data_IF_617687563619
#
_entry.id   IF_617687563619
#
_cell.length_a   1.000
_cell.length_b   1.000
_cell.length_c   1.000
_cell.angle_alpha   90.00
_cell.angle_beta   90.00
_cell.angle_gamma   90.00
#
_symmetry.space_group_name_H-M   'P 1'
#
loop_
_entity.id
_entity.type
_entity.pdbx_description
1 polymer ?
#
# COMPACT_ATOMS: atom_id res chain seq x y z
N UNK A 1 1.09 -18.21 -14.53
CA UNK A 1 1.83 -17.18 -15.84
C UNK A 1 3.15 -16.78 -14.76
N UNK A 2 4.47 -16.57 -14.95
CA UNK A 2 4.99 -16.45 -14.27
C UNK A 2 5.71 -14.74 -13.94
N UNK A 3 5.50 -14.09 -12.76
CA UNK A 3 5.79 -12.76 -12.76
C UNK A 3 7.10 -12.11 -12.66
N UNK A 4 7.29 -11.84 -14.57
CA UNK A 4 8.46 -10.90 -14.85
C UNK A 4 9.10 -9.99 -14.03
N UNK A 5 10.21 -9.78 -12.99
CA UNK A 5 10.91 -8.40 -12.77
C UNK A 5 9.55 -7.19 -13.48
N UNK A 6 9.72 -6.03 -12.98
CA UNK A 6 9.04 -5.19 -14.24
C UNK A 6 10.05 -3.80 -13.82
N UNK A 7 11.01 -3.78 -12.55
CA UNK A 7 11.91 -3.01 -12.32
C UNK A 7 13.12 -3.68 -13.03
N UNK A 8 14.10 -2.75 -13.31
CA UNK A 8 15.61 -3.26 -14.08
C UNK A 8 16.30 -2.55 -13.25
N UNK A 9 16.53 -1.19 -13.03
CA UNK A 9 17.06 -0.47 -12.14
C UNK A 9 17.01 0.77 -11.76
N UNK A 10 17.15 1.55 -10.36
CA UNK A 10 16.30 3.07 -10.05
C UNK A 10 17.80 3.80 -10.94
N UNK A 11 17.34 4.98 -11.90
CA UNK A 11 18.01 5.92 -12.29
C UNK A 11 18.19 7.02 -11.33
N UNK A 12 17.56 7.45 -10.86
CA UNK A 12 17.40 8.56 -9.31
C UNK A 12 16.70 7.62 -8.44
N UNK A 13 16.95 7.63 -7.40
CA UNK A 13 16.43 7.19 -6.37
C UNK A 13 15.37 8.44 -5.77
N UNK A 14 14.08 7.77 -5.17
CA UNK A 14 13.17 8.20 -3.91
C UNK A 14 13.81 9.46 -3.25
N UNK A 15 13.67 9.91 -2.66
CA UNK A 15 13.89 10.45 -1.14
C UNK A 15 13.00 9.10 -0.32
N UNK A 16 13.75 7.90 0.81
CA UNK A 16 13.10 7.03 0.40
C UNK A 16 12.84 7.19 2.64
N UNK A 17 13.24 8.53 2.77
CA UNK A 17 12.90 8.83 4.35
C UNK A 17 11.55 9.48 4.08
N UNK A 18 11.35 9.93 3.42
CA UNK A 18 9.36 10.79 3.19
C UNK A 18 8.91 9.36 2.54
N UNK A 19 9.11 8.29 1.90
CA UNK A 19 8.48 7.30 1.73
C UNK A 19 8.29 6.41 2.64
N UNK A 20 9.26 6.11 3.80
CA UNK A 20 8.88 5.36 4.81
C UNK A 20 7.51 6.12 6.01
N UNK A 21 8.20 7.41 6.14
CA UNK A 21 7.18 8.33 6.72
C UNK A 21 5.48 8.17 5.71
N UNK A 22 5.44 7.81 4.65
CA UNK A 22 4.08 7.42 4.02
C UNK A 22 3.81 6.48 4.34
N UNK A 23 4.81 5.42 4.87
CA UNK A 23 3.84 3.89 5.01
C UNK A 23 2.35 4.27 5.69
N UNK A 24 2.57 5.37 6.73
CA UNK A 24 1.96 5.11 7.73
C UNK A 24 1.19 6.16 7.62
N UNK A 25 0.83 7.23 6.77
CA UNK A 25 0.46 8.85 6.60
C UNK A 25 1.02 8.95 5.17
N UNK A 26 0.43 11.08 5.25
CA UNK A 26 0.11 11.27 4.25
C UNK A 26 2.30 11.71 3.46
N UNK A 27 2.69 11.36 2.11
CA UNK A 27 3.38 11.39 1.39
C UNK A 27 3.45 13.42 0.95
N UNK A 28 4.49 14.21 1.21
CA UNK A 28 4.52 15.12 0.73
C UNK A 28 4.32 15.89 -0.32
N UNK A 29 3.66 16.92 -0.78
CA UNK A 29 3.17 17.18 -1.85
C UNK A 29 4.36 17.64 -2.93
N UNK A 30 5.76 18.08 -2.57
CA UNK A 30 6.79 17.99 -3.15
C UNK A 30 7.94 16.60 -2.87
N UNK A 31 7.07 15.98 -2.84
CA UNK A 31 7.71 14.58 -2.86
C UNK A 31 8.78 14.41 -4.69
N UNK A 32 9.69 14.08 -4.46
CA UNK A 32 10.76 13.90 -5.62
C UNK A 32 10.62 12.59 -5.69
N UNK A 33 9.74 12.21 -6.87
CA UNK A 33 9.62 11.11 -7.32
C UNK A 33 10.69 10.29 -8.03
N UNK A 34 10.84 8.87 -8.01
CA UNK A 34 12.10 8.45 -8.85
C UNK A 34 12.32 8.70 -10.52
N UNK A 35 13.45 7.94 -10.64
CA UNK A 35 13.21 8.27 -12.03
C UNK A 35 13.43 6.42 -12.34
N UNK A 36 12.68 5.53 -12.89
CA UNK A 36 13.07 3.94 -12.98
C UNK A 36 13.01 3.87 -14.40
N UNK A 37 14.14 2.73 -15.04
CA UNK A 37 14.66 1.88 -15.80
C UNK A 37 13.45 0.57 -15.78
N UNK A 38 12.57 0.36 -16.64
CA UNK A 38 11.95 -0.75 -16.49
C UNK A 38 12.68 -1.86 -17.40
N UNK A 39 12.62 -3.18 -16.98
CA UNK A 39 13.27 -4.15 -17.55
C UNK A 39 12.54 -4.47 -19.09
N UNK A 40 13.62 -4.55 -19.68
CA UNK A 40 13.41 -4.90 -21.49
C UNK A 40 12.32 -5.29 -21.93
N UNK A 41 12.12 -6.42 -20.96
CA UNK A 41 10.93 -7.63 -21.28
C UNK A 41 9.80 -7.42 -20.39
N UNK A 42 9.57 -6.11 -19.47
CA UNK A 42 8.75 -5.78 -18.57
C UNK A 42 7.48 -5.26 -20.37
N UNK A 43 6.27 -5.45 -19.75
CA UNK A 43 5.07 -5.29 -20.14
C UNK A 43 4.16 -4.29 -19.86
N UNK A 44 4.19 -3.02 -20.37
CA UNK A 44 3.29 -2.19 -20.59
C UNK A 44 1.69 -2.06 -19.96
N UNK A 45 1.56 -2.95 -18.48
CA UNK A 45 0.28 -2.87 -18.10
C UNK A 45 -1.07 -1.89 -17.23
N UNK A 46 -1.62 -1.85 -16.91
CA UNK A 46 -2.79 -0.65 -16.59
C UNK A 46 -2.27 -0.48 -15.22
N UNK A 47 -1.58 -1.19 -14.14
CA UNK A 47 -0.54 -1.22 -12.97
C UNK A 47 0.48 -2.34 -13.57
N UNK A 48 2.19 -1.36 -12.84
CA UNK A 48 3.08 -1.93 -12.82
C UNK A 48 3.32 -2.31 -11.76
N UNK A 49 3.45 -3.40 -11.30
CA UNK A 49 4.19 -4.17 -9.92
C UNK A 49 5.16 -4.27 -9.63
N UNK A 50 6.16 -4.65 -8.47
CA UNK A 50 7.30 -4.80 -8.11
C UNK A 50 8.55 -3.82 -8.64
N UNK A 51 7.75 -2.21 -9.22
CA UNK A 51 8.56 -1.29 -8.52
C UNK A 51 8.57 -0.96 -7.45
N UNK A 52 9.59 -1.62 -6.39
CA UNK A 52 10.00 -1.16 -4.98
C UNK A 52 9.35 0.02 -4.17
N UNK A 53 8.09 0.58 -4.45
CA UNK A 53 7.60 1.35 -3.49
C UNK A 53 6.06 0.45 -3.05
N UNK A 54 5.74 -0.18 -3.51
CA UNK A 54 4.66 -1.17 -3.07
C UNK A 54 5.10 -2.16 -1.47
N UNK A 55 4.35 -1.98 -0.67
CA UNK A 55 2.77 -1.65 -0.59
C UNK A 55 2.50 -0.09 -0.48
N UNK A 56 3.71 0.89 -0.19
CA UNK A 56 3.15 1.94 -0.24
C UNK A 56 2.48 2.89 -0.99
N UNK A 57 2.82 2.64 -2.17
CA UNK A 57 2.23 3.50 -3.40
C UNK A 57 1.95 2.48 -4.89
N UNK A 58 0.91 2.12 -5.07
CA UNK A 58 0.40 1.88 -6.68
C UNK A 58 1.27 2.67 -7.76
N UNK A 59 1.49 2.12 -8.52
CA UNK A 59 1.90 2.41 -9.80
C UNK A 59 0.58 2.23 -11.10
N UNK A 60 0.20 3.23 -10.97
CA UNK A 60 -1.14 2.86 -12.17
C UNK A 60 -0.74 3.68 -13.54
N UNK A 61 -1.60 3.56 -14.73
CA UNK A 61 -1.61 4.64 -15.74
C UNK A 61 -2.56 5.43 -15.29
N UNK A 62 -2.21 6.83 -16.32
CA UNK A 62 -3.35 8.11 -15.98
C UNK A 62 -4.87 7.50 -16.12
N UNK A 63 -5.55 6.72 -17.06
CA UNK A 63 -6.38 6.37 -17.69
C UNK A 63 -6.90 5.94 -16.60
N UNK A 64 -6.07 4.64 -15.64
CA UNK A 64 -6.73 4.57 -14.69
C UNK A 64 -7.00 4.92 -13.40
N UNK A 65 -6.04 5.65 -13.30
CA UNK A 65 -6.19 6.71 -11.91
C UNK A 65 -7.52 7.52 -12.30
N UNK A 66 -7.91 7.79 -13.40
CA UNK A 66 -9.45 8.75 -14.04
C UNK A 66 -10.59 7.46 -13.39
N UNK A 67 -10.69 6.33 -13.83
CA UNK A 67 -11.58 5.52 -13.93
C UNK A 67 -11.56 5.62 -12.30
N UNK A 68 -10.93 5.07 -11.35
CA UNK A 68 -10.79 5.23 -10.09
C UNK A 68 -11.76 6.42 -9.50
N UNK A 69 -11.80 7.49 -10.01
CA UNK A 69 -12.56 8.51 -9.84
C UNK A 69 -14.17 8.44 -9.38
N UNK A 70 -14.45 7.79 -10.27
CA UNK A 70 -15.87 7.31 -10.41
C UNK A 70 -16.48 6.15 -8.87
N UNK A 71 -15.01 5.83 -7.85
CA UNK A 71 -15.43 4.87 -7.00
C UNK A 71 -15.42 5.43 -5.29
N UNK A 72 -15.53 5.19 -4.72
CA UNK A 72 -15.55 5.70 -3.07
C UNK A 72 -14.24 5.48 -2.70
N UNK A 73 -13.47 6.98 -2.38
CA UNK A 73 -11.99 6.57 -2.33
C UNK A 73 -11.94 7.27 -0.73
N UNK A 74 -10.88 6.58 -0.33
CA UNK A 74 -10.06 7.70 1.12
C UNK A 74 -9.06 8.84 0.39
N UNK A 75 -9.07 9.71 1.15
CA UNK A 75 -7.94 11.22 1.15
C UNK A 75 -7.01 10.06 0.16
N UNK A 76 -6.48 10.42 -1.17
CA UNK A 76 -5.39 9.95 -2.14
C UNK A 76 -4.60 11.26 -2.39
N UNK A 77 -3.61 10.64 -2.59
CA UNK A 77 -2.29 11.80 -3.79
C UNK A 77 -1.73 10.80 -5.10
N UNK A 78 -1.48 11.50 -5.74
CA UNK A 78 -0.76 11.38 -7.38
C UNK A 78 0.37 12.19 -7.83
N UNK A 79 1.79 11.31 -7.71
CA UNK A 79 2.82 12.19 -8.17
C UNK A 79 3.04 11.72 -9.85
N UNK A 80 3.30 12.25 -10.71
CA UNK A 80 3.99 11.43 -11.54
C UNK A 80 5.50 11.34 -11.89
N UNK A 81 5.41 10.50 -12.09
CA UNK A 81 6.69 9.37 -12.41
C UNK A 81 7.38 9.40 -13.94
N UNK A 82 9.10 9.29 -14.13
CA UNK A 82 9.80 8.90 -15.00
C UNK A 82 9.79 7.60 -15.13
N UNK A 83 9.71 7.03 -16.00
CA UNK A 83 9.72 5.65 -16.51
C UNK A 83 10.51 5.70 -17.65
N UNK A 84 11.49 4.66 -17.69
CA UNK A 84 12.45 4.47 -19.17
C UNK A 84 11.89 3.34 -19.42
N UNK A 85 11.75 2.64 -20.83
CA UNK A 85 11.53 1.76 -21.32
C UNK A 85 12.14 1.24 -22.72
N UNK A 86 13.03 0.59 -22.60
CA UNK A 86 13.62 0.41 -24.52
C UNK A 86 14.07 1.72 -24.88
N UNK A 87 14.76 2.54 -23.93
CA UNK A 87 15.51 3.73 -24.17
C UNK A 87 14.26 4.80 -25.01
N UNK A 88 12.97 4.98 -24.65
CA UNK A 88 12.23 5.69 -24.51
C UNK A 88 11.37 5.47 -23.03
N UNK A 89 11.45 7.27 -23.48
CA UNK A 89 10.38 7.72 -22.03
C UNK A 89 8.87 7.67 -22.29
N UNK A 90 8.98 7.01 -20.87
CA UNK A 90 7.43 6.94 -20.75
C UNK A 90 6.41 7.86 -19.44
N UNK A 91 5.75 9.00 -19.98
CA UNK A 91 4.89 9.63 -19.11
C UNK A 91 3.64 9.49 -18.34
N UNK A 92 3.16 7.97 -18.38
CA UNK A 92 1.80 7.86 -18.98
C UNK A 92 1.00 6.99 -17.52
N UNK A 93 2.31 7.04 -16.75
CA UNK A 93 2.27 6.75 -15.70
C UNK A 93 2.48 7.54 -14.55
N UNK A 94 1.48 7.13 -13.39
CA UNK A 94 1.16 8.22 -11.85
C UNK A 94 1.98 7.22 -10.86
N UNK A 95 2.43 7.34 -9.20
CA UNK A 95 2.51 7.04 -8.35
C UNK A 95 0.67 7.36 -7.78
N UNK A 96 0.37 6.23 -7.38
CA UNK A 96 -1.33 6.66 -6.45
C UNK A 96 -0.89 5.95 -5.00
N UNK A 97 -1.45 6.62 -4.29
CA UNK A 97 -1.29 6.36 -2.82
C UNK A 97 -2.42 7.22 -1.57
N UNK A 98 -2.51 6.32 -1.11
CA UNK A 98 -3.72 6.84 0.00
C UNK A 98 -3.34 6.81 1.47
N UNK A 99 -3.16 7.86 1.62
CA UNK A 99 -2.44 8.66 2.97
C UNK A 99 -3.15 8.36 4.46
N UNK A 100 -4.49 7.90 4.45
CA UNK A 100 -4.79 7.21 5.59
C UNK A 100 -5.26 5.89 5.58
N UNK A 101 -4.61 4.89 6.23
CA UNK A 101 -4.50 3.78 6.62
C UNK A 101 -5.80 3.41 7.60
N UNK A 102 -6.65 2.81 7.24
CA UNK A 102 -8.07 2.85 7.74
C UNK A 102 -7.84 1.75 8.80
N UNK A 103 -6.62 1.00 9.23
CA UNK A 103 -6.53 -0.20 10.06
C UNK A 103 -7.53 -0.05 11.09
N UNK A 104 -7.85 1.06 11.66
CA UNK A 104 -8.11 1.68 13.17
C UNK A 104 -9.44 1.25 13.04
N UNK A 105 -10.26 1.21 11.63
CA UNK A 105 -11.72 1.46 11.54
C UNK A 105 -11.82 -0.43 11.38
N UNK A 106 -11.27 -1.06 10.41
CA UNK A 106 -11.77 -2.03 10.14
C UNK A 106 -11.26 -3.50 11.02
N UNK A 107 -10.12 -3.49 11.55
CA UNK A 107 -9.96 -3.79 12.73
C UNK A 107 -10.54 -4.02 14.24
N UNK A 108 -11.41 -5.19 14.60
CA UNK A 108 -12.23 -5.77 15.23
C UNK A 108 -11.52 -5.89 16.65
N UNK A 109 -11.33 -4.94 17.49
CA UNK A 109 -10.64 -4.41 18.52
C UNK A 109 -10.61 -5.79 19.65
N UNK A 110 -12.24 -6.38 19.52
CA UNK A 110 -12.25 -7.26 20.93
C UNK A 110 -12.46 -8.55 20.48
N UNK A 111 -12.06 -9.14 19.26
CA UNK A 111 -11.97 -10.14 18.52
C UNK A 111 -10.73 -10.46 18.37
N UNK A 112 -9.52 -9.08 18.25
CA UNK A 112 -8.12 -9.37 17.70
C UNK A 112 -7.07 -9.10 18.99
N UNK A 113 -5.91 -9.74 18.69
CA UNK A 113 -4.61 -9.91 19.84
C UNK A 113 -3.74 -9.07 19.53
N UNK A 114 -3.30 -8.07 20.23
CA UNK A 114 -2.19 -7.39 19.81
C UNK A 114 -0.64 -7.51 20.43
N UNK A 115 0.14 -7.23 19.90
CA UNK A 115 1.30 -7.82 19.91
C UNK A 115 2.94 -6.58 19.58
N UNK A 116 3.61 -6.10 20.72
CA UNK A 116 4.86 -5.14 20.04
C UNK A 116 5.76 -6.00 19.79
N UNK A 117 6.42 -5.70 18.69
CA UNK A 117 7.32 -6.18 17.90
C UNK A 117 8.65 -5.47 17.60
N UNK A 118 9.75 -5.87 17.38
CA UNK A 118 10.92 -5.22 16.50
C UNK A 118 10.77 -5.70 15.29
N UNK A 119 11.21 -5.46 14.27
CA UNK A 119 11.58 -5.84 13.01
C UNK A 119 10.25 -5.84 12.02
N UNK A 120 10.54 -6.22 10.64
CA UNK A 120 9.54 -6.42 10.17
C UNK A 120 8.93 -8.27 9.47
N UNK A 121 8.25 -8.60 10.30
CA UNK A 121 7.48 -9.97 9.58
C UNK A 121 7.84 -10.83 8.31
N UNK A 122 8.59 -10.88 8.16
CA UNK A 122 8.46 -11.39 7.19
C UNK A 122 8.21 -13.00 6.83
N UNK A 123 6.56 -13.03 6.75
CA UNK A 123 5.89 -14.45 6.98
C UNK A 123 6.64 -15.73 8.35
N UNK A 124 7.24 -14.80 9.01
CA UNK A 124 6.58 -15.48 10.71
C UNK A 124 6.38 -14.56 11.95
N UNK A 125 6.16 -14.99 12.91
CA UNK A 125 5.70 -14.47 14.19
C UNK A 125 6.99 -14.12 14.37
N UNK A 126 6.88 -12.77 14.56
CA UNK A 126 8.14 -11.95 15.25
C UNK A 126 7.51 -12.30 17.00
N UNK A 127 8.98 -12.60 17.47
CA UNK A 127 8.84 -12.77 19.13
C UNK A 127 8.15 -11.24 19.12
N UNK A 128 7.38 -11.09 20.28
CA UNK A 128 6.95 -9.66 21.33
C UNK A 128 5.98 -9.72 22.21
N UNK A 129 6.25 -9.07 22.98
CA UNK A 129 5.32 -8.89 24.21
C UNK A 129 3.78 -8.36 23.87
N UNK A 130 2.59 -9.00 24.36
CA UNK A 130 1.43 -8.61 24.18
C UNK A 130 1.13 -7.20 24.82
N UNK A 131 0.03 -7.14 23.94
CA UNK A 131 -0.48 -5.40 23.96
C UNK A 131 -1.81 -5.68 24.46
N UNK A 132 -2.80 -5.11 25.13
CA UNK A 132 -4.00 -4.39 25.21
C UNK A 132 -4.39 -3.54 24.72
N UNK A 133 -5.40 -3.84 23.96
CA UNK A 133 -6.05 -2.55 23.12
C UNK A 133 -7.70 -2.62 23.27
N UNK A 134 -8.11 -1.60 24.32
CA UNK A 134 -9.81 -1.11 24.58
C UNK A 134 -10.29 -1.00 22.99
N UNK A 135 -9.91 0.03 22.47
CA UNK A 135 -10.57 0.83 21.47
C UNK A 135 -9.73 1.14 19.94
N UNK A 136 -10.72 1.96 19.24
CA UNK A 136 -9.82 2.38 17.77
C UNK A 136 -8.83 3.53 18.24
N UNK A 137 -8.91 4.34 19.88
CA UNK A 137 -8.01 5.72 19.88
C UNK A 137 -7.09 5.03 20.27
N UNK A 138 -7.21 3.98 21.37
CA UNK A 138 -5.42 3.15 21.91
C UNK A 138 -5.00 2.80 21.16
N UNK A 139 -5.81 1.90 20.56
CA UNK A 139 -4.56 1.26 19.00
C UNK A 139 -3.98 2.53 18.32
N UNK A 140 -4.53 3.73 17.79
CA UNK A 140 -3.93 4.84 17.28
C UNK A 140 -2.78 5.07 18.21
N UNK A 141 -2.86 5.50 19.75
CA UNK A 141 -2.23 6.01 20.80
C UNK A 141 -0.86 5.27 20.78
N UNK A 142 -1.42 3.71 20.98
CA UNK A 142 -0.18 3.10 21.07
C UNK A 142 0.85 2.68 19.89
N UNK A 143 0.04 2.88 18.70
CA UNK A 143 1.05 2.75 17.19
C UNK A 143 1.87 4.01 17.42
N UNK A 144 1.62 5.37 17.38
CA UNK A 144 1.89 6.34 17.40
C UNK A 144 3.39 6.10 18.44
N UNK A 145 3.14 6.02 20.44
CA UNK A 145 4.00 5.74 21.34
C UNK A 145 5.21 5.05 20.99
N UNK A 146 4.66 3.42 20.33
CA UNK A 146 6.03 2.42 20.15
C UNK A 146 6.87 3.00 18.97
N UNK A 147 6.07 3.83 17.93
CA UNK A 147 7.09 4.09 16.83
C UNK A 147 7.85 5.45 17.56
N UNK A 148 7.37 6.59 18.48
CA UNK A 148 8.36 7.06 18.74
C UNK A 148 9.26 6.38 19.92
N UNK A 149 9.13 5.74 20.83
CA UNK A 149 9.85 4.64 21.72
C UNK A 149 11.41 4.46 20.97
N UNK A 150 10.80 3.80 19.94
CA UNK A 150 11.72 3.25 19.04
C UNK A 150 11.16 2.94 17.30
N UNK A 151 11.57 3.51 16.31
CA UNK A 151 11.07 4.00 15.42
C UNK A 151 11.64 2.20 14.52
N UNK A 152 11.75 1.28 14.77
CA UNK A 152 11.94 0.04 14.33
C UNK A 152 10.59 -1.06 15.26
N UNK A 153 10.05 -0.17 16.47
CA UNK A 153 9.29 -1.21 17.13
C UNK A 153 7.48 -0.37 16.45
N UNK A 154 7.03 -1.62 16.14
CA UNK A 154 5.21 -1.85 15.69
C UNK A 154 4.26 -2.80 16.54
N UNK A 155 3.01 -2.05 16.24
CA UNK A 155 2.16 -2.99 17.02
C UNK A 155 1.59 -3.86 15.65
N UNK A 156 1.38 -4.85 15.90
CA UNK A 156 1.25 -6.06 15.31
C UNK A 156 -0.17 -6.84 15.87
N UNK A 157 -0.67 -7.50 14.58
CA UNK A 157 -2.38 -8.17 15.41
C UNK A 157 -1.87 -10.02 14.79
N UNK A 158 -2.37 -10.85 15.54
CA UNK A 158 -2.47 -11.98 15.22
C UNK A 158 -2.96 -12.79 16.72
N UNK A 159 -4.43 -13.27 16.02
CA UNK A 159 -5.15 -13.31 15.16
C UNK A 159 -5.63 -11.58 15.00
N UNK A 160 -6.14 -11.39 13.72
CA UNK A 160 -6.48 -9.55 13.25
C UNK A 160 -8.00 -10.73 12.78
N UNK A 161 -8.88 -9.73 13.43
CA UNK A 161 -10.02 -10.05 12.63
C UNK A 161 -10.65 -8.60 12.05
N UNK A 162 -10.83 -8.07 10.78
CA UNK A 162 -11.46 -7.64 10.16
C UNK A 162 -12.71 -7.51 10.21
N UNK A 163 -13.51 -5.68 9.96
CA UNK A 163 -14.88 -5.91 9.91
C UNK A 163 -15.25 -5.17 8.76
N UNK A 164 -15.20 -5.42 7.44
CA UNK A 164 -15.40 -4.44 6.06
C UNK A 164 -16.79 -3.96 6.05
N UNK A 165 -17.62 -4.49 6.80
CA UNK A 165 -19.09 -3.51 7.07
C UNK A 165 -19.02 -2.04 7.47
N UNK A 166 -17.75 -1.83 8.02
CA UNK A 166 -17.50 -0.23 8.69
C UNK A 166 -16.77 0.62 7.69
N UNK A 167 -16.73 0.19 6.37
CA UNK A 167 -15.95 0.98 5.76
C UNK A 167 -16.96 1.14 4.29
N UNK A 168 -17.28 1.81 3.14
CA UNK A 168 -18.00 1.93 2.39
C UNK A 168 -17.05 2.32 0.96
N UNK A 169 -15.54 2.88 1.23
CA UNK A 169 -14.61 2.75 0.34
C UNK A 169 -14.57 1.48 -0.49
N UNK A 170 -14.71 1.41 -1.63
CA UNK A 170 -14.12 0.65 -2.78
C UNK A 170 -12.49 0.40 -3.26
N UNK A 171 -11.83 1.05 -2.94
CA UNK A 171 -10.23 1.07 -2.68
C UNK A 171 -10.01 1.47 -1.22
N UNK A 172 -8.76 0.40 -0.36
CA UNK A 172 -8.48 0.95 0.80
C UNK A 172 -6.92 0.48 1.15
N UNK A 173 -6.28 0.91 1.84
CA UNK A 173 -4.60 0.08 1.73
C UNK A 173 -4.82 0.18 3.45
N UNK A 174 -4.46 -1.06 3.63
CA UNK A 174 -3.81 -1.42 5.20
C UNK A 174 -2.30 -1.38 5.01
N UNK A 175 -2.26 -1.47 6.64
CA UNK A 175 -0.73 -1.13 6.62
C UNK A 175 -0.34 -2.05 7.89
N UNK A 176 -0.94 -2.98 8.63
CA UNK A 176 -0.65 -3.54 9.41
C UNK A 176 -0.45 -5.06 9.13
N UNK A 177 0.41 -5.56 9.08
CA UNK A 177 0.73 -6.68 9.44
C UNK A 177 0.12 -7.66 10.07
N UNK A 178 -0.29 -9.21 9.50
CA UNK A 178 0.25 -9.68 8.29
C UNK A 178 -0.80 -9.44 6.96
N UNK A 179 -1.66 -8.24 7.03
CA UNK A 179 -2.18 -8.10 5.87
C UNK A 179 -2.28 -6.86 5.06
N UNK A 180 -0.49 -6.90 4.94
CA UNK A 180 -0.71 -5.57 4.35
C UNK A 180 -0.74 -5.21 2.98
N UNK A 181 -1.34 -4.40 2.28
CA UNK A 181 -1.70 -4.26 1.02
C UNK A 181 -2.64 -3.12 0.51
N UNK A 182 -3.16 -3.47 -0.62
CA UNK A 182 -4.47 -2.80 -1.04
C UNK A 182 -5.57 -4.01 -1.43
N UNK A 183 -6.59 -3.10 -0.84
CA UNK A 183 -7.75 -4.19 -1.30
C UNK A 183 -9.05 -3.52 -1.55
N UNK A 184 -9.71 -4.26 -2.20
CA UNK A 184 -10.98 -3.60 -3.10
C UNK A 184 -12.41 -4.48 -2.92
N UNK A 185 -12.95 -3.02 -3.03
CA UNK A 185 -14.95 -4.20 -2.85
C UNK A 185 -15.07 -4.84 -4.04
N UNK A 186 -16.08 -6.04 -3.53
CA UNK A 186 -16.29 -6.99 -5.08
C UNK A 186 -17.10 -5.98 -6.49
N UNK A 187 -17.42 -4.57 -6.30
CA UNK A 187 -18.07 -3.89 -7.13
C UNK A 187 -17.04 -3.33 -7.59
N UNK A 188 -16.28 -2.72 -6.96
CA UNK A 188 -14.66 -2.56 -8.29
C UNK A 188 -13.68 -3.67 -8.50
N UNK A 189 -13.57 -4.66 -7.86
CA UNK A 189 -12.97 -5.80 -8.63
C UNK A 189 -13.96 -6.04 -9.81
N UNK A 190 -14.89 -6.21 -10.41
CA UNK A 190 -15.93 -6.36 -10.96
C UNK A 190 -15.51 -5.44 -12.24
N UNK A 191 -16.10 -4.31 -11.88
CA UNK A 191 -15.46 -3.03 -12.76
C UNK A 191 -14.07 -2.44 -13.30
N UNK A 192 -12.99 -3.43 -12.66
CA UNK A 192 -11.56 -3.46 -12.89
C UNK A 192 -11.29 -4.07 -13.86
N UNK A 193 -12.41 -5.61 -13.61
CA UNK A 193 -12.48 -6.84 -14.93
C UNK A 193 -12.90 -6.48 -16.17
N UNK A 194 -13.83 -5.86 -16.04
CA UNK A 194 -15.06 -5.40 -17.21
C UNK A 194 -14.07 -3.81 -17.98
N UNK A 195 -13.50 -3.25 -17.38
CA UNK A 195 -12.30 -2.27 -17.94
C UNK A 195 -11.78 -2.66 -18.40
N UNK A 196 -10.97 -4.30 -18.39
CA UNK A 196 -9.96 -4.90 -18.85
C UNK A 196 -8.48 -4.37 -17.88
N UNK A 197 -8.51 -4.16 -16.62
CA UNK A 197 -6.99 -3.78 -15.63
C UNK A 197 -6.29 -4.73 -16.05
N UNK A 198 -4.82 -4.56 -16.07
CA UNK A 198 -4.01 -5.46 -16.28
C UNK A 198 -2.85 -5.25 -15.32
N UNK A 199 -1.92 -6.62 -14.80
CA UNK A 199 -0.58 -5.99 -14.45
C UNK A 199 -1.07 -6.48 -12.66
N UNK A 200 -2.50 -7.07 -12.56
CA UNK A 200 -2.84 -7.45 -11.18
C UNK A 200 -3.16 -8.70 -10.71
N UNK A 201 -3.14 -9.34 -9.61
CA UNK A 201 -4.15 -10.54 -9.34
C UNK A 201 -4.97 -10.70 -8.45
N UNK A 202 -5.65 -11.81 -8.69
CA UNK A 202 -6.86 -11.26 -7.36
C UNK A 202 -6.60 -12.58 -6.35
N UNK A 203 -6.56 -12.00 -5.06
CA UNK A 203 -6.46 -13.41 -3.63
C UNK A 203 -7.67 -13.23 -3.08
N UNK A 204 -8.35 -14.00 -2.30
CA UNK A 204 -9.43 -13.55 -1.55
C UNK A 204 -9.58 -14.11 -0.09
N UNK A 205 -9.91 -13.51 0.30
CA UNK A 205 -9.43 -13.36 2.27
C UNK A 205 -10.55 -13.70 2.61
#
# INVERSE_FOLDING_TARGET
MGTFPQLAKWLKHADWEKVYSGIEGELPDDWQTPIVALHPKAKLTTQLTGILLAPVVLTLKKSFVKFLQDFDLPPHKTWPIHLVHRDQDIHDYLLFHISDPIDHILIDIEKSSFYAAEGIPFGGKLEGEPVQIKDAEEYKRVKLELKYENSSRSLYSSPAVFDFDRTTYDLIRMTNEPHLGYFVSQKLKDAMEEYGVTGNGWEEF
#
